data_IF_727521957072
#
_entry.id   IF_727521957072
#
_cell.length_a   1.000
_cell.length_b   1.000
_cell.length_c   1.000
_cell.angle_alpha   90.00
_cell.angle_beta   90.00
_cell.angle_gamma   90.00
#
_symmetry.space_group_name_H-M   'P 1'
#
loop_
_entity.id
_entity.type
_entity.pdbx_description
1 polymer ?
#
# COMPACT_ATOMS: atom_id res chain seq x y z
N UNK A 1 -7.31 3.08 6.20
CA UNK A 1 -7.20 4.54 6.67
C UNK A 1 -6.10 4.27 6.25
N UNK A 2 -5.33 5.80 5.18
CA UNK A 2 -4.14 5.99 4.98
C UNK A 2 -3.96 7.82 5.45
N UNK A 3 -2.99 7.87 5.80
CA UNK A 3 -2.46 9.38 6.29
C UNK A 3 -1.73 9.83 5.04
N UNK A 4 -1.74 10.81 5.07
CA UNK A 4 -1.35 11.59 3.90
C UNK A 4 -0.12 12.49 4.71
N UNK A 5 1.27 12.88 4.12
CA UNK A 5 1.48 14.17 4.54
C UNK A 5 2.61 14.67 3.35
N UNK A 6 2.48 16.33 3.14
CA UNK A 6 3.10 17.08 2.41
C UNK A 6 5.04 17.00 2.74
N UNK A 7 5.49 15.91 2.17
CA UNK A 7 6.76 15.80 2.17
C UNK A 7 7.74 16.55 1.13
N UNK A 8 7.46 17.11 0.48
CA UNK A 8 8.16 18.18 -0.97
C UNK A 8 7.63 19.20 -1.26
N UNK A 9 8.08 20.05 -1.39
CA UNK A 9 7.54 21.59 -1.98
C UNK A 9 8.47 21.42 -3.43
N UNK A 10 8.08 22.58 -4.70
CA UNK A 10 8.68 23.07 -5.59
C UNK A 10 9.29 24.42 -5.59
N UNK A 11 10.57 24.29 -5.48
CA UNK A 11 11.43 25.24 -5.69
C UNK A 11 12.74 25.35 -6.99
N UNK A 12 12.96 26.24 -7.32
CA UNK A 12 13.88 26.87 -7.92
C UNK A 12 14.28 25.99 -9.48
N UNK A 13 12.87 25.39 -9.78
CA UNK A 13 12.88 24.30 -10.60
C UNK A 13 12.91 22.88 -10.41
N UNK A 14 12.73 22.63 -9.33
CA UNK A 14 13.07 20.80 -8.33
C UNK A 14 12.33 20.90 -7.05
N UNK A 15 11.89 19.33 -7.32
CA UNK A 15 11.79 18.90 -6.25
C UNK A 15 12.43 19.48 -4.63
N UNK A 16 12.08 19.48 -4.15
CA UNK A 16 12.71 19.66 -2.59
C UNK A 16 11.94 18.79 -1.26
N UNK A 17 12.33 18.63 -0.54
CA UNK A 17 12.26 17.96 0.54
C UNK A 17 11.17 19.19 1.82
N UNK A 18 10.55 19.10 2.22
CA UNK A 18 10.07 20.39 2.96
C UNK A 18 10.85 20.32 4.29
N UNK A 19 11.26 21.15 5.08
CA UNK A 19 11.78 21.36 6.02
C UNK A 19 12.29 20.37 7.08
N UNK A 20 10.74 19.58 7.74
CA UNK A 20 10.46 18.94 8.82
C UNK A 20 11.34 17.24 8.26
N UNK A 21 11.09 17.09 6.66
CA UNK A 21 11.78 15.96 6.20
C UNK A 21 12.85 16.03 5.73
N UNK A 22 14.13 17.39 5.74
CA UNK A 22 15.28 17.25 5.80
C UNK A 22 16.49 16.21 5.84
N UNK A 23 16.17 15.88 7.57
CA UNK A 23 16.65 15.04 8.03
C UNK A 23 16.64 13.80 7.79
N UNK A 24 15.58 13.14 6.85
CA UNK A 24 15.47 11.78 6.20
C UNK A 24 16.71 11.43 5.37
N UNK A 25 17.57 12.25 4.81
CA UNK A 25 17.95 12.27 3.66
C UNK A 25 17.72 11.41 3.05
N UNK A 26 16.66 11.67 2.82
CA UNK A 26 15.86 11.38 1.05
C UNK A 26 15.92 12.59 0.06
N UNK A 27 16.17 11.91 -1.39
CA UNK A 27 16.58 12.61 -2.75
C UNK A 27 15.41 12.37 -3.48
N UNK A 28 14.63 13.20 -3.99
CA UNK A 28 13.85 12.86 -5.09
C UNK A 28 14.05 12.44 -6.47
N UNK A 29 13.77 11.09 -6.88
CA UNK A 29 14.08 10.99 -8.60
C UNK A 29 12.34 10.44 -8.50
N UNK A 30 11.98 10.96 -9.84
CA UNK A 30 10.63 10.47 -10.06
C UNK A 30 10.96 9.75 -11.18
N UNK A 31 12.28 9.95 -11.81
CA UNK A 31 12.18 8.91 -13.57
C UNK A 31 12.68 7.53 -13.07
N UNK A 32 12.79 7.39 -12.06
CA UNK A 32 13.31 5.81 -11.39
C UNK A 32 12.08 5.55 -10.67
N UNK A 33 11.37 4.37 -10.81
CA UNK A 33 10.32 4.17 -9.93
C UNK A 33 10.68 3.21 -9.00
N UNK A 34 12.13 2.66 -8.98
CA UNK A 34 12.68 1.58 -8.12
C UNK A 34 12.81 2.80 -6.95
N UNK A 35 13.78 4.16 -7.07
CA UNK A 35 14.56 4.90 -6.20
C UNK A 35 12.62 5.94 -5.27
N UNK A 36 11.93 5.93 -6.35
CA UNK A 36 10.75 6.52 -5.78
C UNK A 36 10.28 5.56 -4.35
N UNK A 37 10.18 4.28 -4.71
CA UNK A 37 9.50 3.65 -3.77
C UNK A 37 10.44 3.18 -2.65
N UNK A 38 11.67 3.23 -2.75
CA UNK A 38 12.48 3.36 -1.62
C UNK A 38 12.26 5.11 -1.10
N UNK A 39 12.43 5.72 -1.43
CA UNK A 39 11.95 7.40 -0.93
C UNK A 39 10.61 7.29 -0.10
N UNK A 40 9.95 6.42 -0.37
CA UNK A 40 8.62 6.58 0.14
C UNK A 40 8.80 5.73 1.28
N UNK A 41 9.23 4.53 1.39
CA UNK A 41 9.69 3.74 2.26
C UNK A 41 10.32 4.31 3.70
N UNK A 42 11.82 4.83 3.58
CA UNK A 42 12.58 5.65 3.91
C UNK A 42 11.51 7.04 4.86
N UNK A 43 10.62 7.62 4.22
CA UNK A 43 9.92 8.95 4.35
C UNK A 43 8.77 8.48 5.39
N UNK A 44 8.19 7.15 4.82
CA UNK A 44 7.25 6.24 5.39
C UNK A 44 7.98 5.68 7.03
N UNK A 45 9.41 5.47 7.12
CA UNK A 45 9.86 5.09 8.26
C UNK A 45 9.78 6.20 8.93
N UNK A 46 10.46 7.35 8.59
CA UNK A 46 10.85 8.71 9.12
C UNK A 46 9.60 9.41 9.76
N UNK A 47 8.33 9.40 9.38
CA UNK A 47 7.37 9.75 9.85
C UNK A 47 6.87 9.18 11.60
N UNK A 48 7.35 8.01 11.19
CA UNK A 48 6.58 6.96 12.33
C UNK A 48 8.09 6.79 13.12
N UNK A 49 9.06 7.12 12.88
CA UNK A 49 10.00 7.26 14.55
C UNK A 49 10.02 8.75 15.04
N UNK A 50 9.95 9.90 14.46
CA UNK A 50 9.27 11.08 14.31
C UNK A 50 8.24 11.54 14.94
N UNK A 51 7.22 10.62 14.94
CA UNK A 51 5.95 10.85 15.44
C UNK A 51 5.02 11.98 14.48
N UNK A 52 5.51 12.47 13.45
CA UNK A 52 5.04 12.95 12.31
C UNK A 52 3.37 13.46 11.99
N UNK A 53 3.08 14.81 12.07
CA UNK A 53 1.30 14.48 11.91
C UNK A 53 0.96 14.79 10.83
N UNK A 54 0.05 14.04 10.21
CA UNK A 54 -0.39 13.90 8.66
C UNK A 54 -1.75 13.78 8.66
N UNK A 55 -2.53 14.41 7.67
CA UNK A 55 -4.13 14.61 7.10
C UNK A 55 -4.35 13.10 7.05
N UNK A 56 -5.43 12.17 7.70
CA UNK A 56 -5.67 10.83 7.86
C UNK A 56 -7.26 11.10 6.96
N UNK A 57 -7.24 9.99 6.34
CA UNK A 57 -8.79 9.60 5.87
C UNK A 57 -9.01 8.36 5.65
N UNK A 58 -9.97 7.72 5.89
CA UNK A 58 -10.78 6.53 5.80
C UNK A 58 -11.58 6.39 4.33
N UNK A 59 -11.38 5.41 3.87
CA UNK A 59 -11.97 4.39 2.35
C UNK A 59 -13.14 4.48 2.56
N UNK A 60 -13.86 4.96 1.46
CA UNK A 60 -15.62 4.84 1.70
C UNK A 60 -15.47 3.13 1.66
N UNK A 61 -17.12 2.67 1.17
CA UNK A 61 -17.43 1.44 0.40
C UNK A 61 -17.03 0.94 -0.91
N UNK A 62 -16.39 1.65 -2.08
CA UNK A 62 -15.83 1.69 -2.82
C UNK A 62 -14.25 1.27 -2.56
N UNK A 63 -13.74 1.71 -1.87
CA UNK A 63 -11.87 1.59 -1.36
C UNK A 63 -11.73 2.96 -1.74
N UNK A 64 -11.97 3.63 -2.25
CA UNK A 64 -11.67 5.27 -2.30
C UNK A 64 -11.42 6.24 -1.35
N UNK A 65 -10.37 7.19 -1.24
CA UNK A 65 -9.96 7.64 -0.36
C UNK A 65 -9.60 9.38 -1.28
N UNK A 66 -10.48 10.48 -0.50
CA UNK A 66 -10.29 11.46 -1.33
C UNK A 66 -9.76 12.77 -0.57
N UNK A 67 -8.44 13.39 -0.95
CA UNK A 67 -7.97 14.18 -0.31
C UNK A 67 -7.74 15.58 -1.32
N UNK A 68 -8.43 16.65 -0.82
CA UNK A 68 -9.08 17.95 -1.98
C UNK A 68 -8.15 18.94 -1.75
N UNK A 69 -7.89 19.90 -2.25
CA UNK A 69 -7.59 20.99 -2.20
C UNK A 69 -6.09 21.35 -1.89
N UNK A 70 -5.23 20.49 -2.70
CA UNK A 70 -3.91 19.84 -2.35
C UNK A 70 -3.12 20.98 -3.21
N UNK A 71 -1.92 21.48 -2.27
CA UNK A 71 -1.28 23.23 -3.14
C UNK A 71 -0.22 21.92 -4.12
N UNK A 72 0.30 22.50 -4.85
CA UNK A 72 1.74 21.96 -5.64
C UNK A 72 2.90 21.21 -4.79
N UNK A 73 2.79 20.05 -4.86
CA UNK A 73 3.93 19.50 -3.75
C UNK A 73 3.78 17.75 -4.46
N UNK A 74 5.02 17.40 -2.96
CA UNK A 74 4.94 16.20 -3.10
C UNK A 74 4.15 15.08 -2.01
N UNK A 75 3.82 14.52 -2.06
CA UNK A 75 2.15 13.90 -0.87
C UNK A 75 3.16 12.31 -0.75
N UNK A 76 3.29 12.05 0.56
CA UNK A 76 3.53 10.42 1.06
C UNK A 76 2.46 9.87 1.26
N UNK A 77 1.37 8.74 1.09
CA UNK A 77 0.88 8.08 1.67
C UNK A 77 1.48 6.86 2.56
N UNK A 78 0.65 6.76 3.52
CA UNK A 78 0.84 5.46 4.62
C UNK A 78 -0.13 5.15 5.25
N UNK A 79 -0.30 3.63 4.73
CA UNK A 79 -1.34 2.81 5.46
C UNK A 79 -1.38 2.64 6.51
N UNK A 80 -2.14 3.59 8.14
CA UNK A 80 -2.22 3.53 9.15
C UNK A 80 -2.76 2.59 10.13
N UNK A 81 -3.67 2.20 9.15
CA UNK A 81 -4.72 1.27 9.82
C UNK A 81 -4.58 0.04 8.75
N UNK A 82 -4.44 -1.29 9.22
CA UNK A 82 -5.06 -2.25 7.98
C UNK A 82 -5.93 -2.90 7.90
N UNK A 83 -6.02 -3.26 7.14
CA UNK A 83 -7.67 -3.81 6.07
C UNK A 83 -7.61 -5.41 6.31
N UNK A 84 -8.59 -6.01 7.44
CA UNK A 84 -8.55 -7.82 7.47
C UNK A 84 -9.86 -8.00 6.82
N UNK A 85 -9.84 -8.82 6.22
CA UNK A 85 -10.86 -9.28 5.32
C UNK A 85 -10.58 -11.28 5.24
N UNK A 86 -11.81 -11.90 6.19
CA UNK A 86 -11.34 -13.29 6.73
C UNK A 86 -10.36 -13.44 7.51
N UNK A 87 -9.52 -14.13 7.13
CA UNK A 87 -8.01 -14.57 7.78
C UNK A 87 -6.90 -14.24 6.97
N UNK A 88 -7.06 -12.96 5.86
CA UNK A 88 -6.53 -12.17 5.16
C UNK A 88 -5.89 -10.63 5.46
N UNK A 89 -4.79 -10.29 5.77
CA UNK A 89 -4.53 -8.86 6.24
C UNK A 89 -3.95 -8.32 5.27
N UNK A 90 -4.61 -7.26 4.87
CA UNK A 90 -4.01 -6.12 3.11
C UNK A 90 -3.43 -5.40 3.71
N UNK A 91 -2.00 -4.66 3.26
CA UNK A 91 -1.06 -4.07 3.52
C UNK A 91 -0.97 -2.84 2.61
N UNK A 92 -0.66 -1.97 2.38
CA UNK A 92 -0.20 -1.28 1.23
C UNK A 92 1.31 -0.88 1.50
N UNK A 93 2.55 -0.51 1.00
CA UNK A 93 3.66 0.05 1.19
C UNK A 93 3.48 1.57 0.80
N UNK A 94 4.04 2.02 1.71
CA UNK A 94 4.46 3.58 1.68
C UNK A 94 4.31 4.25 0.00
N UNK A 95 3.68 5.42 -0.43
CA UNK A 95 4.08 5.34 -1.53
C UNK A 95 4.05 7.12 -1.83
N UNK A 96 4.78 7.59 -2.45
CA UNK A 96 4.58 9.19 -2.93
C UNK A 96 3.83 9.62 -4.21
N UNK A 97 3.26 10.37 -4.90
CA UNK A 97 3.17 11.23 -5.56
C UNK A 97 3.20 12.76 -5.71
N UNK A 98 2.98 13.05 -6.70
CA UNK A 98 3.19 14.64 -6.66
C UNK A 98 2.06 15.13 -7.33
N UNK A 99 1.62 16.71 -7.06
CA UNK A 99 0.42 17.57 -7.51
C UNK A 99 1.01 18.12 -7.99
N UNK A 100 0.92 19.24 -8.98
CA UNK A 100 0.20 18.28 -10.03
C UNK A 100 0.65 16.98 -10.45
N UNK A 101 0.40 15.78 -11.14
CA UNK A 101 1.00 14.87 -11.81
C UNK A 101 1.63 15.04 -13.05
N UNK A 102 2.21 14.35 -13.47
CA UNK A 102 2.65 14.38 -14.81
C UNK A 102 2.10 13.26 -15.82
N UNK A 103 1.16 13.12 -16.58
CA UNK A 103 1.22 11.75 -17.76
C UNK A 103 1.39 12.03 -18.92
N UNK A 104 2.13 11.37 -19.75
CA UNK A 104 2.54 11.55 -21.14
C UNK A 104 2.82 13.32 -21.55
N UNK A 105 3.74 13.72 -20.44
CA UNK A 105 3.83 15.38 -20.60
C UNK A 105 2.83 16.46 -20.34
N UNK A 106 1.67 16.13 -20.33
CA UNK A 106 0.05 16.38 -19.75
C UNK A 106 0.30 17.26 -17.86
N UNK A 107 0.04 17.86 -17.78
CA UNK A 107 0.11 18.56 -16.07
C UNK A 107 -1.29 18.26 -15.48
N UNK A 108 -1.64 17.40 -14.83
CA UNK A 108 -2.91 16.91 -14.05
C UNK A 108 -2.99 17.16 -12.64
N UNK A 109 -3.90 17.99 -12.14
CA UNK A 109 -4.10 18.29 -10.95
C UNK A 109 -5.17 17.27 -10.07
N UNK A 110 -5.57 16.27 -11.16
CA UNK A 110 -6.72 15.54 -10.57
C UNK A 110 -5.56 14.12 -10.35
N UNK A 111 -4.97 13.99 -9.39
CA UNK A 111 -4.23 12.75 -9.83
C UNK A 111 -4.74 12.02 -8.59
N UNK A 112 -5.18 10.32 -9.59
CA UNK A 112 -5.74 8.88 -9.03
C UNK A 112 -4.20 8.23 -8.61
N UNK A 113 -4.43 7.17 -7.67
CA UNK A 113 -3.08 6.73 -7.61
C UNK A 113 -3.79 5.04 -6.70
N UNK A 114 -3.05 3.89 -7.05
CA UNK A 114 -3.79 2.69 -7.12
C UNK A 114 -2.65 2.01 -6.16
N UNK A 115 -2.67 2.13 -4.72
CA UNK A 115 -1.30 1.39 -4.24
C UNK A 115 -1.61 -0.20 -4.23
N UNK A 116 -0.53 -0.48 -4.18
CA UNK A 116 -0.43 -2.13 -4.18
C UNK A 116 -0.19 -2.83 -3.15
N UNK A 117 -1.00 -3.44 -2.66
CA UNK A 117 -1.68 -4.59 -1.51
C UNK A 117 -0.46 -5.25 -1.43
N UNK A 118 -0.19 -5.73 -0.42
CA UNK A 118 0.55 -7.45 -0.13
C UNK A 118 -0.87 -7.75 1.35
N UNK A 119 -0.97 -8.83 0.83
CA UNK A 119 -1.75 -9.88 1.51
C UNK A 119 -0.89 -10.79 2.45
N UNK A 120 -1.28 -10.99 3.36
CA UNK A 120 -0.51 -12.44 4.70
C UNK A 120 -1.68 -12.76 5.26
N UNK A 121 -1.40 -13.97 4.92
CA UNK A 121 -2.67 -14.93 6.38
C UNK A 121 -2.19 -15.00 7.28
N UNK A 122 -3.58 -14.57 8.20
CA UNK A 122 -3.22 -14.89 10.01
C UNK A 122 -3.19 -16.31 9.67
N UNK A 123 -2.27 -16.82 10.46
CA UNK A 123 -2.19 -18.57 11.28
C UNK A 123 -3.09 -18.87 11.96
N UNK A 124 -3.94 -20.02 11.99
CA UNK A 124 -4.91 -20.20 12.69
C UNK A 124 -4.84 -20.03 14.59
N UNK A 125 -4.93 -19.79 15.20
CA UNK A 125 -4.66 -19.26 16.63
C UNK A 125 -4.85 -20.97 17.22
N UNK A 126 -3.81 -22.15 17.53
CA UNK A 126 -4.04 -22.75 17.53
C UNK A 126 -3.52 -22.96 19.52
N UNK A 127 -4.82 -22.55 19.97
CA UNK A 127 -5.63 -22.83 21.22
C UNK A 127 -4.58 -24.36 21.85
N UNK A 128 -3.72 -24.14 22.00
CA UNK A 128 -3.22 -25.32 22.89
C UNK A 128 -4.01 -25.58 24.54
N UNK A 129 -5.02 -26.14 24.21
CA UNK A 129 -5.30 -26.84 25.29
C UNK A 129 -4.22 -27.65 25.75
N UNK A 130 -4.25 -27.47 27.48
CA UNK A 130 -3.19 -28.54 27.98
C UNK A 130 -3.27 -29.66 27.72
N UNK A 131 -2.73 -30.70 27.64
CA UNK A 131 -3.24 -32.51 27.21
C UNK A 131 -3.45 -32.64 28.75
N UNK A 132 -4.54 -33.13 29.20
CA UNK A 132 -5.16 -33.88 30.54
C UNK A 132 -4.31 -35.36 30.02
N UNK A 133 -3.66 -35.29 31.45
CA UNK A 133 -2.60 -36.59 31.49
C UNK A 133 -3.65 -38.08 31.66
N UNK A 134 -3.17 -38.75 30.85
CA UNK A 134 -3.62 -39.66 30.53
C UNK A 134 -2.46 -40.86 30.31
N UNK A 135 -2.24 -41.95 31.25
CA UNK A 135 -1.09 -42.63 31.36
C UNK A 135 -0.74 -43.63 29.82
N UNK A 136 -0.18 -44.52 29.96
CA UNK A 136 0.73 -45.18 28.32
C UNK A 136 0.12 -46.06 28.25
N UNK A 137 -0.33 -46.51 27.09
CA UNK A 137 -0.13 -48.14 26.21
C UNK A 137 0.40 -47.66 25.30
N UNK A 138 1.50 -48.72 25.10
CA UNK A 138 1.96 -48.53 23.74
C UNK A 138 1.54 -49.10 22.31
N UNK A 139 2.08 -48.21 21.09
CA UNK A 139 2.54 -49.33 20.10
C UNK A 139 3.21 -48.59 19.05
N UNK A 140 4.25 -49.08 18.54
CA UNK A 140 5.10 -48.59 17.30
C UNK A 140 4.26 -48.30 16.30
N UNK A 141 4.64 -47.12 15.56
CA UNK A 141 4.25 -47.27 13.94
C UNK A 141 4.91 -46.05 13.78
N UNK A 142 5.88 -46.27 12.92
CA UNK A 142 6.69 -44.75 12.08
C UNK A 142 5.62 -44.22 10.81
N UNK A 143 4.96 -42.96 10.93
CA UNK A 143 4.75 -42.46 9.66
C UNK A 143 5.49 -41.21 9.80
N UNK A 144 6.47 -41.15 8.59
CA UNK A 144 7.30 -40.29 7.86
C UNK A 144 6.07 -39.68 7.27
N UNK A 145 5.13 -38.07 7.60
CA UNK A 145 4.56 -37.50 7.04
C UNK A 145 5.01 -36.42 6.06
N UNK A 146 4.89 -36.32 4.85
CA UNK A 146 5.79 -35.34 3.71
C UNK A 146 5.39 -33.99 4.01
N UNK A 147 5.91 -33.07 4.21
CA UNK A 147 5.78 -31.64 4.14
C UNK A 147 5.70 -31.57 2.20
N UNK A 148 4.61 -31.28 2.23
CA UNK A 148 4.05 -30.92 1.15
C UNK A 148 4.11 -29.42 1.33
N UNK A 149 5.65 -28.76 0.14
CA UNK A 149 5.66 -27.65 -0.46
C UNK A 149 4.59 -27.33 -1.46
N UNK A 150 3.81 -27.13 -1.63
CA UNK A 150 2.90 -26.58 -2.66
C UNK A 150 2.47 -24.95 -2.87
N UNK A 151 2.72 -24.61 -3.53
CA UNK A 151 2.47 -23.10 -3.57
C UNK A 151 1.46 -23.33 -4.75
N UNK A 152 0.22 -22.63 -3.67
CA UNK A 152 -1.25 -23.03 -4.61
C UNK A 152 -1.29 -21.51 -4.52
N UNK A 153 -0.86 -20.54 -5.69
CA UNK A 153 -0.67 -19.52 -6.64
C UNK A 153 -1.88 -19.56 -7.18
N UNK A 154 -3.27 -19.06 -6.62
CA UNK A 154 -4.37 -19.09 -7.15
C UNK A 154 -4.83 -18.20 -8.69
N UNK A 155 -4.15 -18.47 -9.51
CA UNK A 155 -3.87 -17.78 -10.72
C UNK A 155 -5.22 -16.97 -11.25
N UNK A 156 -6.35 -17.94 -10.81
CA UNK A 156 -7.55 -17.64 -11.45
C UNK A 156 -7.94 -15.91 -10.61
N UNK A 157 -7.54 -15.54 -9.75
CA UNK A 157 -7.46 -14.25 -8.82
C UNK A 157 -7.36 -13.23 -9.62
N UNK A 158 -6.03 -13.51 -10.22
CA UNK A 158 -5.41 -12.39 -10.84
C UNK A 158 -6.24 -11.71 -12.37
N UNK A 159 -7.19 -12.78 -12.89
CA UNK A 159 -7.71 -12.58 -13.87
C UNK A 159 -9.22 -11.56 -13.60
N UNK A 160 -9.48 -11.76 -12.55
CA UNK A 160 -10.62 -11.33 -12.00
C UNK A 160 -10.62 -9.36 -11.81
N UNK A 161 -8.99 -9.25 -11.28
CA UNK A 161 -9.07 -7.89 -10.78
C UNK A 161 -8.70 -6.65 -12.32
N UNK A 162 -8.19 -7.71 -13.82
CA UNK A 162 -7.87 -6.82 -14.65
C UNK A 162 -9.43 -6.62 -15.51
N UNK A 163 -10.43 -7.00 -15.43
CA UNK A 163 -11.45 -7.07 -16.03
C UNK A 163 -11.95 -5.66 -15.25
N UNK A 164 -11.82 -4.87 -14.05
CA UNK A 164 -12.56 -3.83 -13.58
C UNK A 164 -11.82 -2.55 -14.18
N UNK A 165 -10.50 -2.67 -14.67
CA UNK A 165 -9.96 -1.56 -14.96
C UNK A 165 -9.81 -1.00 -16.55
N UNK A 166 -10.84 -2.05 -17.07
CA UNK A 166 -11.16 -1.26 -18.43
C UNK A 166 -12.25 -0.92 -18.67
N UNK A 167 -13.17 -1.00 -17.57
CA UNK A 167 -14.78 -0.30 -18.00
C UNK A 167 -14.23 1.32 -17.52
N UNK A 168 -13.79 2.14 -16.42
CA UNK A 168 -13.62 3.43 -16.17
C UNK A 168 -12.59 4.43 -17.41
N UNK A 169 -11.70 3.45 -18.02
CA UNK A 169 -11.78 3.96 -19.26
C UNK A 169 -12.19 4.09 -20.43
N UNK A 170 -13.79 3.51 -20.41
CA UNK A 170 -14.40 4.13 -21.41
C UNK A 170 -15.49 4.94 -21.75
N UNK A 171 -15.98 5.28 -20.35
CA UNK A 171 -16.41 6.33 -19.47
C UNK A 171 -16.71 7.77 -19.60
N UNK A 172 -15.00 7.88 -19.66
CA UNK A 172 -13.95 9.54 -19.26
C UNK A 172 -14.07 10.07 -20.74
N UNK A 173 -14.27 8.82 -21.70
CA UNK A 173 -13.75 9.44 -23.46
C UNK A 173 -14.89 10.15 -23.85
N UNK A 174 -16.11 10.24 -23.09
CA UNK A 174 -17.57 10.51 -24.11
C UNK A 174 -17.80 12.53 -23.26
N UNK A 175 -17.09 12.71 -22.66
CA UNK A 175 -17.80 13.73 -22.28
C UNK A 175 -16.80 15.28 -22.42
N UNK A 176 -16.06 15.07 -23.41
CA UNK A 176 -15.29 16.15 -24.40
C UNK A 176 -15.91 16.57 -25.76
N UNK A 177 -16.77 16.36 -26.25
CA UNK A 177 -17.20 16.89 -27.40
C UNK A 177 -18.99 17.17 -27.06
N UNK A 178 -18.53 18.29 -26.22
CA UNK A 178 -19.57 19.89 -26.85
C UNK A 178 -18.80 21.09 -26.68
#
# INVERSE_FOLDING_TARGET
>A
EFTMYQVGIYKKNSWVLETEFAKSGVVFDFEDSSAQAEAAKKLGKYVQDNSIRGISGKTNSDGEVMYRDLEKGVYLFVQTQKTQIGNQVYRSEPFIITVPGNYDGQIIWNVTAEPKFKNESIPPITTNTPPVSEEPSGDNSSHISNVKTGDDTNVIMWLSLMGISLIIFSICKRKSHK
#
